data_IF_369617548548
#
_entry.id   IF_369617548548
#
_cell.length_a   1.000
_cell.length_b   1.000
_cell.length_c   1.000
_cell.angle_alpha   90.00
_cell.angle_beta   90.00
_cell.angle_gamma   90.00
#
_symmetry.space_group_name_H-M   'P 1'
#
loop_
_entity.id
_entity.type
_entity.pdbx_description
1 polymer ?
#
# COMPACT_ATOMS: atom_id res chain seq x y z
N UNK A 1 -12.62 1.97 17.62
CA UNK A 1 -12.92 1.89 16.28
C UNK A 1 -11.89 1.51 15.42
N UNK A 2 -11.86 0.14 15.05
CA UNK A 2 -10.45 0.09 14.20
C UNK A 2 -10.83 0.23 12.90
N UNK A 3 -9.96 0.90 12.15
CA UNK A 3 -9.95 1.16 10.48
C UNK A 3 -8.82 0.67 9.38
N UNK A 4 -9.00 0.45 8.20
CA UNK A 4 -8.05 -0.24 7.74
C UNK A 4 -7.83 0.23 6.22
N UNK A 5 -6.74 1.15 5.87
CA UNK A 5 -6.42 1.67 4.60
C UNK A 5 -5.81 0.81 3.64
N UNK A 6 -5.94 0.84 2.55
CA UNK A 6 -5.06 0.18 1.32
C UNK A 6 -4.41 1.07 0.47
N UNK A 7 -3.18 0.74 -0.17
CA UNK A 7 -2.49 1.47 -1.21
C UNK A 7 -1.91 0.72 -2.22
N UNK A 8 -2.47 1.49 -3.29
CA UNK A 8 -1.75 0.64 -4.64
C UNK A 8 -1.11 1.56 -5.37
N UNK A 9 -0.02 0.89 -6.25
CA UNK A 9 0.94 1.95 -6.95
C UNK A 9 1.26 0.62 -8.34
N UNK A 10 1.39 1.23 -9.36
CA UNK A 10 1.77 0.16 -10.20
C UNK A 10 3.52 0.68 -10.51
N UNK A 11 4.18 -0.11 -11.20
CA UNK A 11 5.45 -0.39 -11.33
C UNK A 11 6.24 -1.62 -12.48
N UNK A 12 7.47 -0.96 -13.27
CA UNK A 12 7.46 -1.88 -13.84
C UNK A 12 8.37 -3.36 -13.59
N UNK A 13 9.04 -3.18 -11.81
CA UNK A 13 8.69 -4.43 -11.47
C UNK A 13 8.17 -4.49 -10.15
N UNK A 14 7.81 -5.78 -9.49
CA UNK A 14 7.34 -6.32 -8.32
C UNK A 14 7.98 -5.09 -6.98
N UNK A 15 9.49 -5.28 -7.05
CA UNK A 15 10.07 -4.48 -6.32
C UNK A 15 9.71 -2.79 -6.54
N UNK A 16 9.97 -2.59 -7.52
CA UNK A 16 9.40 -1.06 -7.80
C UNK A 16 8.32 -0.41 -7.19
N UNK A 17 6.60 -1.25 -7.54
CA UNK A 17 5.66 -0.98 -7.31
C UNK A 17 5.17 -1.47 -5.57
N UNK A 18 5.76 -2.20 -5.40
CA UNK A 18 5.80 -2.71 -4.10
C UNK A 18 6.06 -1.39 -2.72
N UNK A 19 7.20 -1.10 -3.39
CA UNK A 19 8.40 0.18 -3.18
C UNK A 19 7.32 1.48 -3.12
N UNK A 20 6.83 1.65 -4.08
CA UNK A 20 6.14 2.76 -4.46
C UNK A 20 4.69 2.82 -3.71
N UNK A 21 3.85 1.46 -3.26
CA UNK A 21 2.96 1.51 -2.40
C UNK A 21 3.18 1.39 -1.39
N UNK A 22 4.08 1.20 -0.54
CA UNK A 22 4.52 1.65 0.76
C UNK A 22 5.16 3.00 1.11
N UNK A 23 5.93 3.62 0.12
CA UNK A 23 6.24 5.38 0.14
C UNK A 23 5.07 5.75 -0.23
N UNK A 24 4.06 5.09 0.08
CA UNK A 24 2.44 6.09 -0.79
C UNK A 24 1.79 6.02 1.04
N UNK A 25 1.88 4.63 1.45
CA UNK A 25 1.17 4.50 2.79
C UNK A 25 2.22 5.28 3.74
N UNK A 26 3.56 5.11 4.10
CA UNK A 26 4.37 6.35 4.70
C UNK A 26 4.11 7.64 4.72
N UNK A 27 3.90 8.13 3.59
CA UNK A 27 3.30 9.05 3.20
C UNK A 27 2.07 9.87 3.77
N UNK A 28 1.63 8.93 3.71
CA UNK A 28 0.06 9.51 4.34
C UNK A 28 -0.11 9.00 5.71
N UNK A 29 0.71 8.18 6.41
CA UNK A 29 0.79 7.86 7.64
C UNK A 29 1.17 9.73 8.33
N UNK A 30 2.46 10.23 7.82
CA UNK A 30 3.12 11.12 7.91
C UNK A 30 2.37 12.10 7.90
N UNK A 31 1.85 12.76 7.09
CA UNK A 31 0.38 13.90 6.89
C UNK A 31 -0.67 13.58 7.75
N UNK A 32 -0.66 12.41 8.08
CA UNK A 32 -1.81 11.69 9.56
C UNK A 32 -1.49 11.56 11.07
N UNK A 33 -0.68 11.89 10.80
CA UNK A 33 0.16 12.01 12.19
C UNK A 33 -0.60 11.97 13.67
N UNK A 34 -0.92 13.45 13.00
CA UNK A 34 -1.91 13.76 14.46
C UNK A 34 -3.24 13.12 14.68
N UNK A 35 -3.65 12.72 13.73
CA UNK A 35 -5.60 11.63 14.02
C UNK A 35 -5.02 10.24 14.07
N UNK A 36 -3.87 9.86 13.51
CA UNK A 36 -4.04 8.69 13.41
C UNK A 36 -3.16 7.92 15.36
N UNK A 37 -3.73 6.97 15.40
CA UNK A 37 -3.35 6.05 16.57
C UNK A 37 -3.37 4.56 16.35
N UNK A 38 -1.94 4.01 17.00
CA UNK A 38 -1.47 2.74 16.94
C UNK A 38 -1.44 2.21 15.73
N UNK A 39 -0.84 2.85 14.49
CA UNK A 39 -0.35 1.99 13.63
C UNK A 39 0.17 0.92 13.09
N UNK A 40 -0.10 0.06 12.46
CA UNK A 40 -0.06 -1.43 12.45
C UNK A 40 0.51 -1.87 10.82
N UNK A 41 1.76 -1.98 10.09
CA UNK A 41 1.21 -2.68 9.17
C UNK A 41 0.91 -3.91 8.54
N UNK A 42 -0.09 -4.42 8.18
CA UNK A 42 -0.99 -5.50 8.20
C UNK A 42 -0.51 -6.49 6.87
N UNK A 43 -0.17 -5.97 5.84
CA UNK A 43 0.18 -6.63 4.83
C UNK A 43 1.24 -5.45 3.61
N UNK A 44 1.92 -6.61 2.94
CA UNK A 44 2.09 -5.97 1.94
C UNK A 44 2.70 -6.79 0.76
N UNK A 45 2.47 -6.61 -0.08
CA UNK A 45 1.79 -7.53 -0.89
C UNK A 45 2.07 -7.37 -2.55
N UNK A 46 2.39 -7.81 -3.54
CA UNK A 46 2.58 -7.47 -4.67
C UNK A 46 1.61 -8.74 -5.95
N UNK A 47 0.95 -8.15 -6.56
CA UNK A 47 -0.32 -8.67 -7.69
C UNK A 47 0.86 -8.84 -9.16
N UNK A 48 1.39 -9.30 -9.74
CA UNK A 48 1.13 -9.30 -11.32
C UNK A 48 -0.12 -9.87 -12.57
N UNK A 49 -0.37 -9.31 -13.30
CA UNK A 49 -1.45 -9.42 -14.27
C UNK A 49 -0.27 -10.50 -14.52
N UNK A 50 -1.27 -11.59 -15.07
CA UNK A 50 -0.57 -12.80 -16.13
C UNK A 50 -1.71 -12.72 -17.59
N UNK A 51 -2.63 -11.62 -17.36
CA UNK A 51 -3.91 -11.64 -18.64
C UNK A 51 -2.69 -11.38 -19.76
N UNK A 52 -3.85 -12.14 -20.79
CA UNK A 52 -3.08 -11.98 -21.98
C UNK A 52 -3.34 -10.15 -22.39
N UNK A 53 -4.40 -9.36 -21.83
CA UNK A 53 -4.65 -7.95 -22.20
C UNK A 53 -3.40 -6.54 -21.87
N UNK A 54 -3.22 -7.33 -20.22
CA UNK A 54 -2.24 -6.51 -19.71
C UNK A 54 -0.91 -7.45 -18.68
N UNK A 55 0.21 -7.92 -20.02
CA UNK A 55 1.14 -9.02 -19.32
C UNK A 55 2.25 -8.71 -18.83
N UNK A 56 2.33 -6.97 -18.49
CA UNK A 56 3.55 -5.96 -17.64
C UNK A 56 3.22 -6.05 -16.67
N UNK A 57 1.92 -6.07 -16.04
CA UNK A 57 1.52 -4.46 -14.78
C UNK A 57 1.72 -5.22 -13.36
N UNK A 58 2.58 -4.60 -12.91
CA UNK A 58 3.47 -4.85 -11.56
C UNK A 58 2.03 -4.07 -11.03
N UNK A 59 1.84 -4.72 -9.97
CA UNK A 59 1.30 -4.03 -8.88
C UNK A 59 1.43 -4.22 -7.10
N UNK A 60 2.23 -2.68 -6.32
CA UNK A 60 2.08 -3.15 -5.10
C UNK A 60 0.95 -2.86 -4.46
N UNK A 61 1.26 -3.50 -2.84
CA UNK A 61 0.08 -3.45 -2.50
C UNK A 61 0.19 -3.31 -0.67
N UNK A 62 0.02 -2.11 -0.54
CA UNK A 62 0.68 -1.90 1.51
C UNK A 62 -1.02 -1.31 1.94
N UNK A 63 -1.26 -2.61 3.29
CA UNK A 63 -2.63 -2.65 3.75
C UNK A 63 -2.19 -1.89 5.48
N UNK A 64 -2.72 -0.85 5.85
CA UNK A 64 -2.27 -0.48 7.57
C UNK A 64 -3.53 -0.71 7.95
N UNK A 65 -3.63 -0.97 9.28
CA UNK A 65 -4.76 -1.05 10.34
C UNK A 65 -4.47 0.46 11.26
N UNK A 66 -5.47 1.01 11.63
CA UNK A 66 -5.38 2.19 12.70
C UNK A 66 -6.37 2.53 13.35
N UNK A 67 -6.17 3.19 14.29
CA UNK A 67 -7.22 3.78 15.13
C UNK A 67 -7.00 5.01 15.13
N UNK A 68 -8.39 6.09 14.96
CA UNK A 68 -8.69 7.43 14.95
C UNK A 68 -8.57 7.84 16.52
N UNK A 69 -8.01 9.00 16.62
CA UNK A 69 -8.70 9.90 17.55
C UNK A 69 -10.06 9.92 17.92
#
# INVERSE_FOLDING_TARGET
MIQCKVFTAEGNSIETATKQAVDKMNQWLGENEQTIKNPRIVSVTAASSSSNIWPSDKFGIAAIEYQTM
#
